data_IF_044931826675
#
_entry.id   IF_044931826675
#
_cell.length_a   1.000
_cell.length_b   1.000
_cell.length_c   1.000
_cell.angle_alpha   90.00
_cell.angle_beta   90.00
_cell.angle_gamma   90.00
#
_symmetry.space_group_name_H-M   'P 1'
#
loop_
_entity.id
_entity.type
_entity.pdbx_description
1 polymer ?
#
# COMPACT_ATOMS: atom_id res chain seq x y z
N UNK A 1 13.16 -6.53 0.58
CA UNK A 1 12.25 -6.84 0.77
C UNK A 1 11.11 -6.38 -0.32
N UNK A 2 11.18 -5.57 -0.97
CA UNK A 2 10.57 -4.90 -2.14
C UNK A 2 10.67 -6.03 -3.78
N UNK A 3 11.73 -6.73 -3.95
CA UNK A 3 11.72 -7.22 -4.82
C UNK A 3 12.15 -8.75 -4.59
N UNK A 4 12.32 -8.98 -3.45
CA UNK A 4 12.19 -10.73 -2.98
C UNK A 4 11.49 -11.23 -2.85
N UNK A 5 9.94 -10.44 -2.61
CA UNK A 5 8.16 -11.35 -2.35
C UNK A 5 8.01 -11.71 -3.22
N UNK A 6 8.39 -11.08 -4.95
CA UNK A 6 8.00 -11.39 -6.28
C UNK A 6 9.00 -12.44 -6.55
N UNK A 7 10.35 -12.22 -6.23
CA UNK A 7 11.41 -13.34 -6.76
C UNK A 7 10.76 -14.50 -6.30
N UNK A 8 10.89 -14.87 -5.00
CA UNK A 8 10.33 -15.90 -3.91
C UNK A 8 9.27 -16.38 -4.41
N UNK A 9 8.08 -16.20 -5.14
CA UNK A 9 6.81 -16.75 -5.27
C UNK A 9 7.52 -17.07 -7.01
N UNK A 10 8.45 -16.45 -7.74
CA UNK A 10 8.63 -17.09 -9.12
C UNK A 10 8.96 -18.01 -9.03
N UNK A 11 10.43 -18.20 -8.36
CA UNK A 11 11.02 -18.95 -7.91
C UNK A 11 10.02 -20.26 -7.30
N UNK A 12 9.53 -20.33 -6.85
CA UNK A 12 8.31 -22.04 -5.94
C UNK A 12 7.28 -21.44 -6.87
N UNK A 13 6.70 -21.18 -8.02
CA UNK A 13 5.65 -21.27 -8.92
C UNK A 13 6.74 -21.81 -10.35
N UNK A 14 7.82 -21.45 -10.23
CA UNK A 14 8.67 -22.09 -11.39
C UNK A 14 9.03 -23.08 -11.93
N UNK A 15 8.76 -23.85 -10.52
CA UNK A 15 9.04 -25.47 -10.39
C UNK A 15 7.71 -26.06 -10.70
N UNK A 16 6.75 -25.87 -10.87
CA UNK A 16 5.62 -26.26 -10.86
C UNK A 16 4.58 -26.21 -12.04
N UNK A 17 4.04 -27.20 -12.16
CA UNK A 17 2.95 -27.05 -13.66
C UNK A 17 1.99 -26.42 -13.61
N UNK A 18 2.14 -25.50 -14.68
CA UNK A 18 0.78 -24.09 -14.46
C UNK A 18 0.19 -24.63 -15.41
N UNK A 19 -1.33 -24.53 -15.39
CA UNK A 19 -1.57 -23.53 -14.12
C UNK A 19 -1.69 -24.49 -12.19
N UNK A 20 -1.21 -23.69 -10.88
CA UNK A 20 -0.74 -24.46 -10.23
C UNK A 20 -2.06 -24.35 -9.55
N UNK A 21 -2.07 -25.84 -8.27
CA UNK A 21 -3.08 -25.86 -8.17
C UNK A 21 -3.39 -25.29 -6.62
N UNK A 22 -4.72 -25.15 -5.93
CA UNK A 22 -5.45 -24.44 -5.12
C UNK A 22 -4.29 -24.49 -3.77
N UNK A 23 -4.04 -25.38 -3.27
CA UNK A 23 -2.60 -25.57 -2.16
C UNK A 23 -1.81 -25.09 -2.81
N UNK A 24 -1.18 -25.23 -3.71
CA UNK A 24 0.27 -24.34 -4.51
C UNK A 24 0.07 -22.89 -4.53
N UNK A 25 -1.42 -22.61 -4.72
CA UNK A 25 -1.71 -20.51 -4.32
C UNK A 25 -2.07 -20.55 -3.37
N UNK A 26 -2.55 -21.33 -1.99
CA UNK A 26 -2.96 -20.84 -0.95
C UNK A 26 -1.13 -20.53 -0.22
N UNK A 27 -0.15 -21.38 -0.51
CA UNK A 27 1.01 -21.11 -0.13
C UNK A 27 1.49 -19.68 -0.57
N UNK A 28 1.43 -19.88 -2.30
CA UNK A 28 1.90 -18.04 -2.91
C UNK A 28 1.31 -17.21 -1.85
N UNK A 29 0.23 -17.24 -1.92
CA UNK A 29 -0.28 -16.28 -1.11
C UNK A 29 -0.03 -16.06 0.42
N UNK A 30 -0.03 -17.22 1.21
CA UNK A 30 0.54 -16.87 2.35
C UNK A 30 2.31 -16.88 2.67
N UNK A 31 2.68 -16.93 1.46
CA UNK A 31 4.37 -16.25 1.28
C UNK A 31 4.00 -14.86 0.80
N UNK A 32 3.20 -13.94 0.21
CA UNK A 32 3.03 -12.74 -0.05
C UNK A 32 2.57 -11.96 1.50
N UNK A 33 1.12 -12.56 2.34
CA UNK A 33 0.97 -12.15 3.43
C UNK A 33 1.48 -12.39 4.59
N UNK A 34 2.30 -13.28 4.69
CA UNK A 34 3.57 -13.05 5.85
C UNK A 34 4.54 -11.93 5.89
N UNK A 35 5.34 -11.75 5.18
CA UNK A 35 5.91 -10.35 4.46
C UNK A 35 5.13 -8.75 4.87
N UNK A 36 4.18 -9.20 3.88
CA UNK A 36 3.28 -7.88 3.52
C UNK A 36 2.68 -7.14 5.22
N UNK A 37 2.31 -8.29 6.28
CA UNK A 37 1.76 -8.45 7.25
C UNK A 37 3.21 -7.74 8.32
N UNK A 38 4.36 -8.11 8.35
CA UNK A 38 5.41 -7.64 9.07
C UNK A 38 5.78 -6.06 8.79
N UNK A 39 5.67 -5.84 7.41
CA UNK A 39 5.98 -4.74 7.21
C UNK A 39 4.58 -3.48 7.58
N UNK A 40 3.63 -4.04 7.56
CA UNK A 40 2.53 -3.39 7.62
C UNK A 40 2.86 -2.84 9.69
N UNK A 41 3.38 -4.14 10.08
CA UNK A 41 3.34 -3.66 11.86
C UNK A 41 4.43 -2.96 11.97
N UNK A 42 5.01 -2.27 10.90
CA UNK A 42 6.38 -1.49 11.21
C UNK A 42 5.91 0.40 10.65
N UNK A 43 4.83 0.24 11.11
CA UNK A 43 3.98 1.24 10.61
C UNK A 43 4.40 1.75 8.71
N UNK A 44 5.12 0.94 7.89
CA UNK A 44 5.12 1.13 7.04
C UNK A 44 4.07 0.68 5.75
N UNK A 45 3.45 1.49 5.23
CA UNK A 45 1.99 1.16 5.02
C UNK A 45 2.32 1.34 3.12
N UNK A 46 3.49 1.64 3.02
CA UNK A 46 3.83 2.29 1.47
C UNK A 46 4.54 1.07 1.05
N UNK A 47 5.28 0.56 1.71
CA UNK A 47 6.23 -0.49 1.32
C UNK A 47 5.22 -1.88 1.45
N UNK A 48 4.26 -1.82 2.50
CA UNK A 48 3.08 -2.95 2.30
C UNK A 48 2.40 -2.84 1.08
N UNK A 49 2.05 -2.07 0.42
CA UNK A 49 1.56 -1.83 -0.84
C UNK A 49 1.90 -2.27 -1.97
N UNK A 50 3.17 -2.00 -1.73
CA UNK A 50 4.58 -2.21 -3.05
C UNK A 50 4.33 -3.77 -2.73
N UNK A 51 5.25 -4.39 -1.91
CA UNK A 51 5.59 -6.18 -1.79
C UNK A 51 4.03 -6.50 -2.12
N UNK A 52 3.03 -6.24 -1.62
CA UNK A 52 1.60 -7.15 -2.05
C UNK A 52 0.96 -6.90 -3.32
N UNK A 53 1.28 -5.52 -4.26
CA UNK A 53 0.97 -5.66 -5.26
C UNK A 53 2.07 -6.71 -6.44
N UNK A 54 3.07 -6.73 -6.36
CA UNK A 54 4.46 -6.74 -7.20
C UNK A 54 3.84 -8.40 -6.75
N UNK A 55 3.70 -9.12 -5.57
CA UNK A 55 3.10 -10.71 -5.18
C UNK A 55 2.37 -10.95 -5.75
N UNK A 56 1.40 -10.05 -5.98
CA UNK A 56 0.18 -10.46 -6.59
C UNK A 56 0.18 -10.49 -8.08
N UNK A 57 0.90 -9.56 -8.82
CA UNK A 57 1.42 -9.51 -9.90
C UNK A 57 1.86 -11.14 -10.70
N UNK A 58 3.30 -11.17 -9.79
CA UNK A 58 3.35 -12.42 -9.81
C UNK A 58 2.74 -13.54 -9.85
N UNK A 59 1.74 -13.86 -9.32
CA UNK A 59 0.72 -14.68 -9.28
C UNK A 59 0.33 -14.66 -10.18
N UNK A 60 -0.57 -13.50 -10.58
CA UNK A 60 -1.42 -13.34 -11.73
C UNK A 60 -0.82 -13.97 -13.01
N UNK A 61 0.78 -13.44 -13.15
CA UNK A 61 1.09 -14.17 -14.36
C UNK A 61 1.91 -15.64 -14.50
N UNK A 62 1.63 -15.89 -13.28
CA UNK A 62 1.54 -18.20 -13.48
C UNK A 62 -0.01 -18.34 -14.07
N UNK A 63 -0.82 -17.59 -14.75
CA UNK A 63 -2.04 -18.37 -15.20
C UNK A 63 -3.10 -18.81 -13.98
N UNK A 64 -3.29 -17.97 -12.96
CA UNK A 64 -4.29 -17.89 -12.04
C UNK A 64 -5.50 -17.17 -12.32
N UNK A 65 -6.77 -18.33 -11.73
CA UNK A 65 -7.92 -17.98 -12.13
C UNK A 65 -8.05 -16.33 -11.52
N UNK A 66 -8.63 -15.51 -12.20
CA UNK A 66 -9.06 -14.06 -11.74
C UNK A 66 -9.78 -13.85 -10.42
N UNK A 67 -11.00 -15.24 -10.58
CA UNK A 67 -11.72 -14.80 -8.82
C UNK A 67 -10.48 -15.61 -7.87
N UNK A 68 -10.05 -16.61 -7.55
CA UNK A 68 -8.82 -16.64 -6.56
C UNK A 68 -8.07 -15.21 -6.02
N UNK A 69 -7.50 -14.48 -6.89
CA UNK A 69 -6.96 -13.29 -6.37
C UNK A 69 -8.31 -11.71 -5.96
N UNK A 70 -9.33 -12.27 -6.75
CA UNK A 70 -10.32 -11.42 -6.16
C UNK A 70 -11.22 -11.67 -4.58
N UNK A 71 -11.01 -13.23 -4.24
CA UNK A 71 -11.54 -13.90 -3.08
C UNK A 71 -10.15 -13.44 -2.15
N UNK A 72 -9.10 -13.41 -2.33
CA UNK A 72 -7.97 -13.31 -1.48
C UNK A 72 -8.19 -11.43 -1.35
N UNK A 73 -8.53 -10.66 -2.34
CA UNK A 73 -8.61 -9.12 -2.06
C UNK A 73 -9.79 -8.75 -1.21
N UNK A 74 -10.98 -9.54 -1.52
CA UNK A 74 -12.15 -9.04 -0.71
C UNK A 74 -11.70 -9.55 0.36
N UNK A 75 -11.14 -10.98 1.39
CA UNK A 75 -10.63 -11.43 2.76
C UNK A 75 -9.91 -10.37 3.44
N UNK A 76 -8.99 -9.65 2.48
CA UNK A 76 -8.27 -8.72 2.67
C UNK A 76 -9.02 -7.99 3.22
N UNK A 77 -9.63 -7.09 2.45
CA UNK A 77 -10.49 -5.96 2.35
C UNK A 77 -11.23 -6.16 3.68
N UNK A 78 -12.06 -7.63 3.85
CA UNK A 78 -12.46 -7.86 5.20
C UNK A 78 -12.04 -7.60 6.27
N UNK A 79 -10.58 -7.78 6.27
CA UNK A 79 -9.99 -7.36 7.68
C UNK A 79 -9.79 -6.21 7.71
N UNK A 80 -10.02 -5.39 6.76
CA UNK A 80 -9.71 -3.74 7.42
C UNK A 80 -10.66 -2.89 8.22
N UNK A 81 -11.95 -3.45 8.80
CA UNK A 81 -12.48 -3.07 9.92
C UNK A 81 -11.91 -3.58 11.61
N UNK A 82 -11.51 -4.75 11.30
CA UNK A 82 -10.52 -5.64 12.34
C UNK A 82 -9.36 -4.69 12.89
N UNK A 83 -8.59 -4.84 11.73
CA UNK A 83 -7.38 -3.63 11.89
C UNK A 83 -7.53 -2.59 12.11
N UNK A 84 -8.69 -1.71 11.50
CA UNK A 84 -8.70 -0.25 12.13
C UNK A 84 -9.45 -0.15 14.00
N UNK A 85 -10.08 -1.30 14.37
CA UNK A 85 -10.80 -1.07 15.92
C UNK A 85 -10.11 -1.58 16.99
N UNK A 86 -8.95 -2.78 16.25
CA UNK A 86 -8.18 -3.06 17.31
C UNK A 86 -6.55 -3.19 16.90
N UNK A 87 -6.02 -2.75 15.87
CA UNK A 87 -4.43 -3.34 15.57
C UNK A 87 -3.65 -1.64 15.29
N UNK A 88 -5.15 -0.39 14.67
CA UNK A 88 -4.48 0.74 14.19
C UNK A 88 -4.56 1.66 15.95
N UNK A 89 -3.11 2.30 16.07
CA UNK A 89 -2.92 3.03 16.98
C UNK A 89 -3.54 4.44 16.83
N UNK A 90 -3.71 5.65 17.62
CA UNK A 90 -4.37 6.69 17.34
C UNK A 90 -4.10 7.06 16.54
N UNK A 91 -2.37 7.82 16.27
CA UNK A 91 -1.72 7.97 15.37
C UNK A 91 -1.84 7.88 13.64
N UNK A 92 -2.11 6.93 14.07
CA UNK A 92 -2.64 6.39 11.98
C UNK A 92 -3.97 6.63 11.83
N UNK A 93 -4.75 6.29 12.72
CA UNK A 93 -5.90 6.97 12.56
C UNK A 93 -6.11 8.54 12.12
N UNK A 94 -5.41 9.26 12.65
CA UNK A 94 -5.59 10.66 12.48
C UNK A 94 -5.06 10.85 11.55
N UNK A 95 -3.66 10.55 10.57
CA UNK A 95 -3.25 10.38 9.47
C UNK A 95 -4.20 10.20 8.57
N UNK A 96 -4.80 9.34 8.89
CA UNK A 96 -6.01 8.41 7.42
C UNK A 96 -7.07 9.33 7.92
N UNK A 97 -7.25 10.24 8.59
CA UNK A 97 -9.03 11.29 8.92
C UNK A 97 -8.19 12.69 8.12
N UNK A 98 -6.94 12.95 8.48
CA UNK A 98 -6.29 14.17 8.39
C UNK A 98 -6.09 13.81 6.54
N UNK A 99 -5.99 12.67 6.14
CA UNK A 99 -5.55 12.69 4.48
C UNK A 99 -7.34 13.39 4.10
N UNK A 100 -8.27 12.39 4.39
CA UNK A 100 -9.81 12.64 4.40
C UNK A 100 -10.21 13.98 4.53
N UNK A 101 -9.79 14.65 5.78
CA UNK A 101 -10.18 15.97 5.73
C UNK A 101 -9.46 16.65 6.40
N UNK A 102 -8.00 17.60 5.56
CA UNK A 102 -6.95 18.53 6.46
C UNK A 102 -7.59 19.42 6.93
N UNK A 103 -8.73 19.91 6.53
CA UNK A 103 -9.46 21.31 7.43
C UNK A 103 -10.06 21.23 8.49
N UNK A 104 -9.96 19.86 9.52
CA UNK A 104 -10.02 19.76 10.66
C UNK A 104 -9.30 20.09 12.08
N UNK A 105 -8.02 20.04 11.19
CA UNK A 105 -6.75 20.58 11.76
C UNK A 105 -5.47 21.21 11.19
N UNK A 106 -5.53 22.12 10.34
CA UNK A 106 -4.71 22.96 9.76
C UNK A 106 -3.36 23.22 10.28
N UNK A 107 -3.47 23.50 11.70
CA UNK A 107 -2.18 23.89 12.21
C UNK A 107 -1.31 22.78 12.84
N UNK A 108 -1.58 21.21 12.65
CA UNK A 108 -1.13 20.20 13.57
C UNK A 108 -0.59 19.41 11.52
N UNK A 109 -1.84 18.17 12.08
CA UNK A 109 -1.34 16.99 11.05
C UNK A 109 -1.52 17.74 9.45
N UNK A 110 -2.91 18.57 9.00
CA UNK A 110 -3.10 18.49 8.07
C UNK A 110 -2.07 20.23 7.60
N UNK A 111 -1.29 20.22 7.91
CA UNK A 111 -0.78 21.92 7.91
C UNK A 111 0.17 21.25 6.30
N UNK A 112 0.84 20.41 6.34
CA UNK A 112 1.90 20.36 5.33
C UNK A 112 0.83 19.96 4.16
N UNK A 113 -0.36 19.14 3.92
CA UNK A 113 -0.88 19.22 2.99
C UNK A 113 -1.62 20.29 2.00
N UNK A 114 -2.42 21.53 3.14
CA UNK A 114 -2.41 22.54 2.75
C UNK A 114 -1.66 23.37 2.62
N UNK A 115 -0.79 23.68 2.84
CA UNK A 115 0.34 24.38 2.35
C UNK A 115 1.08 23.75 1.31
N UNK A 116 1.31 22.37 1.00
CA UNK A 116 1.29 21.56 -0.51
C UNK A 116 0.57 22.28 -1.71
N UNK A 117 -1.32 22.34 -0.91
CA UNK A 117 -1.94 22.65 -2.29
C UNK A 117 -1.66 24.37 -2.15
N UNK A 118 -1.54 24.99 -1.25
CA UNK A 118 -1.44 26.62 -1.32
C UNK A 118 0.10 26.88 -1.99
N UNK A 119 0.83 25.95 -1.96
CA UNK A 119 2.18 26.32 -2.75
C UNK A 119 2.12 25.51 -4.60
N UNK A 120 0.86 24.80 -4.86
CA UNK A 120 0.76 24.82 -6.19
C UNK A 120 -0.23 25.25 -6.25
N UNK A 121 -1.24 25.56 -6.09
CA UNK A 121 -2.12 26.78 -6.36
C UNK A 121 -1.52 28.34 -6.77
N UNK A 122 -0.71 28.67 -5.79
CA UNK A 122 0.53 29.72 -5.97
C UNK A 122 1.50 30.20 -7.44
N UNK A 123 1.89 28.30 -7.73
CA UNK A 123 2.61 28.26 -8.76
C UNK A 123 1.88 29.34 -9.77
N UNK A 124 0.85 28.69 -10.60
CA UNK A 124 0.52 29.44 -11.82
C UNK A 124 0.95 28.53 -12.90
N UNK A 125 0.85 29.03 -14.23
CA UNK A 125 1.27 28.01 -15.60
C UNK A 125 2.26 28.14 -15.57
N UNK A 126 2.88 29.42 -14.87
CA UNK A 126 4.68 29.19 -15.32
C UNK A 126 5.71 29.07 -13.83
N UNK A 127 5.74 28.75 -12.74
CA UNK A 127 5.86 28.31 -11.66
C UNK A 127 5.94 29.51 -11.00
N UNK A 128 6.44 30.00 -9.73
CA UNK A 128 6.86 31.13 -9.20
C UNK A 128 8.43 31.28 -9.25
N UNK A 129 9.31 30.21 -9.86
CA UNK A 129 10.72 30.34 -10.10
C UNK A 129 11.60 30.03 -9.15
N UNK A 130 12.31 29.38 -9.43
CA UNK A 130 13.64 28.86 -8.38
C UNK A 130 13.77 30.10 -6.70
N UNK A 131 13.68 29.57 -5.99
CA UNK A 131 14.10 29.96 -4.52
C UNK A 131 12.79 31.19 -4.35
N UNK A 132 11.44 31.02 -4.98
CA UNK A 132 10.31 31.90 -4.44
C UNK A 132 9.11 31.17 -4.40
N UNK A 133 9.32 30.10 -3.96
CA UNK A 133 8.69 29.15 -3.24
C UNK A 133 8.26 29.82 -1.88
N UNK A 134 6.49 29.87 -1.54
CA UNK A 134 6.58 30.58 -0.46
C UNK A 134 6.61 29.71 0.91
N UNK A 135 6.63 28.31 0.74
CA UNK A 135 6.81 27.21 1.63
C UNK A 135 7.87 26.67 1.49
N UNK A 136 9.24 26.82 0.84
CA UNK A 136 10.34 25.94 1.05
C UNK A 136 10.84 26.07 2.36
N UNK A 137 10.87 25.50 3.28
CA UNK A 137 11.84 25.32 4.11
C UNK A 137 12.29 23.75 3.70
#
# INVERSE_FOLDING_TARGET
VKLAVPLMVAVYLGNRPLPPKLSETFIAIAMILLPTLLVAIQPDLGTSILVSASGLFVVFLAGMSWWLILAAVIGLAGFIPIMWLYLMHDYQRTRVLTLLDPEKDPLGAGYHILQSKIAIGSGGLSGKGWMQGTQSQ
#
